data_IF_411337616629
#
_entry.id   IF_411337616629
#
_cell.length_a   1.000
_cell.length_b   1.000
_cell.length_c   1.000
_cell.angle_alpha   90.00
_cell.angle_beta   90.00
_cell.angle_gamma   90.00
#
_symmetry.space_group_name_H-M   'P 1'
#
loop_
_entity.id
_entity.type
_entity.pdbx_description
1 polymer ?
#
# COMPACT_ATOMS: atom_id res chain seq x y z
N UNK A 1 -15.93 -23.48 -25.36
CA UNK A 1 -16.12 -21.96 -25.81
C UNK A 1 -16.05 -21.37 -24.66
N UNK A 2 -16.21 -21.08 -23.59
CA UNK A 2 -15.47 -20.04 -22.66
C UNK A 2 -14.24 -20.94 -21.62
N UNK A 3 -13.78 -22.24 -21.86
CA UNK A 3 -12.35 -22.44 -21.26
C UNK A 3 -11.74 -22.64 -22.15
N UNK A 4 -11.79 -22.31 -23.59
CA UNK A 4 -11.02 -22.07 -25.01
C UNK A 4 -10.68 -20.89 -24.93
N UNK A 5 -11.52 -19.84 -24.96
CA UNK A 5 -11.04 -18.41 -24.66
C UNK A 5 -10.17 -18.16 -24.06
N UNK A 6 -10.31 -19.02 -22.32
CA UNK A 6 -9.16 -18.64 -21.42
C UNK A 6 -7.98 -19.34 -21.82
N UNK A 7 -7.78 -20.11 -22.46
CA UNK A 7 -6.84 -21.13 -22.66
C UNK A 7 -6.06 -20.46 -23.72
N UNK A 8 -6.83 -19.89 -24.80
CA UNK A 8 -6.14 -18.73 -25.68
C UNK A 8 -5.72 -17.54 -25.14
N UNK A 9 -6.56 -17.20 -24.31
CA UNK A 9 -5.72 -15.93 -23.73
C UNK A 9 -4.73 -15.74 -22.92
N UNK A 10 -4.61 -16.82 -22.21
CA UNK A 10 -3.28 -17.14 -21.22
C UNK A 10 -2.20 -17.38 -21.88
N UNK A 11 -2.24 -18.16 -23.10
CA UNK A 11 -1.27 -18.20 -23.98
C UNK A 11 -1.17 -17.20 -25.00
N UNK A 12 -1.87 -16.12 -25.40
CA UNK A 12 -1.24 -15.41 -25.92
C UNK A 12 -1.27 -13.74 -25.59
N UNK A 13 -1.42 -13.60 -24.40
CA UNK A 13 -0.86 -12.65 -23.51
C UNK A 13 0.53 -11.81 -23.77
N UNK A 14 0.45 -11.60 -24.67
CA UNK A 14 1.96 -10.87 -25.31
C UNK A 14 1.83 -9.19 -24.63
N UNK A 15 1.08 -8.88 -23.97
CA UNK A 15 1.13 -7.32 -23.81
C UNK A 15 2.24 -6.80 -22.95
N UNK A 16 2.82 -7.90 -21.55
CA UNK A 16 3.96 -7.53 -20.99
C UNK A 16 5.47 -7.56 -21.65
N UNK A 17 5.33 -8.40 -22.66
CA UNK A 17 6.33 -8.82 -23.73
C UNK A 17 6.59 -7.70 -24.50
N UNK A 18 5.50 -6.81 -24.76
CA UNK A 18 6.08 -6.15 -26.02
C UNK A 18 6.36 -5.15 -25.44
N UNK A 19 5.50 -4.63 -24.35
CA UNK A 19 6.13 -3.48 -23.20
C UNK A 19 7.48 -3.28 -23.04
N UNK A 20 8.09 -4.91 -22.39
CA UNK A 20 9.21 -4.66 -22.14
C UNK A 20 10.46 -4.57 -23.25
N UNK A 21 9.87 -5.16 -24.61
CA UNK A 21 10.79 -4.53 -26.07
C UNK A 21 10.94 -3.30 -26.05
N UNK A 22 9.25 -2.83 -25.56
CA UNK A 22 9.69 -1.00 -26.45
C UNK A 22 10.41 -0.30 -25.46
N UNK A 23 10.45 -0.72 -24.04
CA UNK A 23 11.17 0.07 -23.40
C UNK A 23 13.39 -0.33 -23.35
N UNK A 24 13.19 -1.89 -23.80
CA UNK A 24 15.13 -1.90 -24.40
C UNK A 24 15.13 -0.87 -25.38
N UNK A 25 14.16 -0.69 -26.66
CA UNK A 25 14.31 -0.21 -27.65
C UNK A 25 14.55 1.00 -27.41
N UNK A 26 13.43 1.64 -26.85
CA UNK A 26 13.70 3.35 -26.73
C UNK A 26 14.94 3.61 -25.58
N UNK A 27 15.56 2.69 -25.07
CA UNK A 27 16.96 2.95 -24.12
C UNK A 27 18.02 2.79 -24.92
N UNK A 28 18.26 1.83 -26.28
CA UNK A 28 19.07 1.79 -27.25
C UNK A 28 19.38 2.61 -28.28
N UNK A 29 17.82 2.73 -29.00
CA UNK A 29 17.89 3.39 -30.32
C UNK A 29 18.00 5.28 -30.00
N UNK A 30 18.89 5.91 -31.00
CA UNK A 30 19.25 7.36 -30.78
C UNK A 30 18.06 8.16 -30.70
N UNK A 31 16.72 7.74 -31.44
CA UNK A 31 15.84 8.51 -31.55
C UNK A 31 14.84 7.89 -29.94
N UNK A 32 14.80 6.81 -29.37
CA UNK A 32 14.75 6.63 -28.31
C UNK A 32 13.16 6.19 -28.38
N UNK A 33 11.78 6.54 -28.00
CA UNK A 33 10.59 6.11 -28.04
C UNK A 33 10.39 6.64 -29.52
N UNK A 34 10.59 7.48 -30.23
CA UNK A 34 10.27 7.89 -31.72
C UNK A 34 10.95 7.10 -33.07
N UNK A 35 11.70 5.93 -32.47
CA UNK A 35 12.62 5.12 -33.06
C UNK A 35 11.37 3.98 -33.97
N UNK A 36 11.64 3.53 -35.27
CA UNK A 36 10.67 2.85 -35.57
C UNK A 36 10.39 1.57 -34.91
N UNK A 37 11.38 0.94 -34.39
CA UNK A 37 10.89 -0.25 -33.52
C UNK A 37 9.81 0.12 -32.28
N UNK A 38 9.90 1.44 -31.87
CA UNK A 38 9.38 1.98 -30.43
C UNK A 38 7.36 2.08 -31.40
N UNK A 39 7.99 2.33 -32.56
CA UNK A 39 6.43 3.02 -32.76
C UNK A 39 5.74 1.26 -33.87
N UNK A 40 6.40 0.63 -33.77
CA UNK A 40 5.69 -0.59 -34.40
C UNK A 40 5.17 -1.30 -33.11
N UNK A 41 5.87 -1.32 -31.86
CA UNK A 41 5.40 -1.81 -30.56
C UNK A 41 4.64 -1.64 -29.84
N UNK A 42 4.07 -0.32 -30.24
CA UNK A 42 3.50 0.81 -29.45
C UNK A 42 2.35 0.21 -30.45
N UNK A 43 2.44 -0.09 -31.95
CA UNK A 43 0.98 -0.55 -32.85
C UNK A 43 0.65 -1.74 -32.22
N UNK A 44 1.85 -2.80 -31.59
CA UNK A 44 1.25 -4.32 -31.32
C UNK A 44 0.67 -3.89 -29.95
N UNK A 45 1.21 -3.25 -28.91
CA UNK A 45 0.48 -3.07 -28.07
C UNK A 45 -0.83 -2.40 -27.71
N UNK A 46 -1.56 -1.62 -28.42
CA UNK A 46 -2.82 -1.38 -28.94
C UNK A 46 -3.78 -3.01 -29.57
N UNK A 47 -3.16 -3.53 -30.31
CA UNK A 47 -3.67 -4.72 -30.69
C UNK A 47 -4.31 -5.96 -29.04
N UNK A 48 -2.64 -5.55 -28.78
CA UNK A 48 -2.64 -6.61 -27.77
C UNK A 48 -3.69 -6.58 -26.54
N UNK A 49 -3.58 -5.09 -26.36
CA UNK A 49 -5.01 -4.67 -25.18
C UNK A 49 -6.28 -4.91 -25.31
N UNK A 50 -6.25 -4.81 -27.11
CA UNK A 50 -8.16 -5.16 -27.60
C UNK A 50 -8.23 -6.31 -27.89
N UNK A 51 -6.53 -7.41 -27.79
CA UNK A 51 -7.03 -9.07 -27.69
C UNK A 51 -8.11 -9.59 -27.01
N UNK A 52 -8.47 -8.79 -26.01
CA UNK A 52 -9.74 -9.25 -25.01
C UNK A 52 -11.25 -9.02 -25.29
N UNK A 53 -11.22 -8.18 -26.73
CA UNK A 53 -12.13 -7.73 -27.08
C UNK A 53 -12.62 -8.55 -28.59
N UNK A 54 -11.67 -8.50 -29.12
CA UNK A 54 -11.47 -8.60 -30.88
C UNK A 54 -10.94 -10.14 -31.42
N UNK A 55 -10.35 -11.12 -30.15
CA UNK A 55 -9.82 -12.55 -30.02
C UNK A 55 -8.36 -12.48 -31.27
N UNK A 56 -7.92 -11.42 -31.23
CA UNK A 56 -6.77 -11.08 -32.30
C UNK A 56 -5.34 -10.67 -31.50
N UNK A 57 -4.87 -12.31 -31.71
CA UNK A 57 -3.74 -11.71 -30.58
C UNK A 57 -2.38 -11.02 -31.40
N UNK A 58 -1.75 -10.21 -30.74
CA UNK A 58 -0.35 -9.51 -31.10
C UNK A 58 0.78 -10.82 -31.08
N UNK A 59 1.15 -10.62 -32.48
CA UNK A 59 2.26 -11.23 -33.05
C UNK A 59 3.90 -10.64 -32.53
N UNK A 60 4.92 -10.68 -32.07
CA UNK A 60 5.76 -10.08 -32.15
C UNK A 60 6.96 -10.51 -33.24
N UNK A 61 7.26 -9.63 -33.91
CA UNK A 61 8.21 -9.99 -35.20
C UNK A 61 9.53 -10.16 -34.47
N UNK A 62 10.37 -11.04 -35.40
CA UNK A 62 11.77 -11.44 -34.89
C UNK A 62 12.43 -10.74 -34.83
N UNK A 63 12.47 -9.31 -35.48
CA UNK A 63 13.55 -7.96 -35.29
C UNK A 63 13.05 -7.87 -34.17
N UNK A 64 12.13 -7.55 -33.33
CA UNK A 64 11.68 -6.75 -32.50
C UNK A 64 11.90 -7.57 -31.18
N UNK A 65 12.13 -8.62 -31.25
CA UNK A 65 12.43 -9.30 -29.87
C UNK A 65 13.51 -9.10 -29.18
N UNK A 66 13.83 -8.86 -27.57
CA UNK A 66 15.10 -8.47 -27.32
C UNK A 66 15.47 -9.67 -26.07
N UNK A 67 16.73 -9.75 -26.59
CA UNK A 67 17.55 -10.69 -25.58
C UNK A 67 18.14 -10.09 -24.19
N UNK A 68 18.71 -8.72 -24.71
CA UNK A 68 19.70 -8.25 -23.59
C UNK A 68 18.60 -7.37 -23.35
N UNK A 69 18.70 -6.59 -21.93
CA UNK A 69 17.85 -5.95 -20.87
C UNK A 69 18.73 -5.02 -20.09
N UNK A 70 18.53 -3.56 -20.74
CA UNK A 70 19.13 -2.23 -19.43
C UNK A 70 19.07 -3.06 -17.75
N UNK A 71 20.02 -2.83 -17.26
CA UNK A 71 20.48 -3.09 -15.75
C UNK A 71 19.09 -2.78 -14.92
N UNK A 72 18.59 -1.70 -15.63
CA UNK A 72 17.31 -1.16 -14.41
C UNK A 72 15.91 -2.12 -14.64
N UNK A 73 15.90 -3.39 -15.37
CA UNK A 73 15.05 -3.78 -15.07
C UNK A 73 15.24 -5.59 -14.30
N UNK A 74 16.15 -5.20 -14.00
CA UNK A 74 16.82 -6.52 -12.61
C UNK A 74 16.26 -7.96 -13.34
N UNK A 75 16.65 -8.25 -14.52
CA UNK A 75 16.44 -9.97 -15.04
C UNK A 75 17.56 -10.36 -14.80
N UNK A 76 17.30 -11.72 -13.26
CA UNK A 76 18.36 -11.99 -12.80
C UNK A 76 18.40 -13.35 -14.03
N UNK A 77 17.65 -13.87 -14.67
CA UNK A 77 17.75 -14.58 -15.75
C UNK A 77 18.24 -14.76 -17.23
N UNK A 78 18.34 -12.84 -17.13
CA UNK A 78 19.18 -12.54 -18.34
C UNK A 78 20.14 -11.91 -18.89
N UNK A 79 21.05 -11.62 -19.72
CA UNK A 79 22.00 -10.84 -20.02
C UNK A 79 21.28 -9.15 -19.66
N UNK A 80 22.56 -8.69 -19.22
CA UNK A 80 22.09 -7.06 -18.94
C UNK A 80 23.31 -6.27 -19.26
N UNK A 81 22.95 -4.76 -19.68
CA UNK A 81 23.85 -3.67 -20.23
C UNK A 81 23.84 -2.87 -19.72
N UNK A 82 24.66 -1.65 -18.72
CA UNK A 82 24.60 -0.80 -18.42
C UNK A 82 23.96 0.17 -19.36
N UNK A 83 22.42 0.82 -18.97
CA UNK A 83 21.85 1.77 -19.62
C UNK A 83 22.48 3.11 -19.64
N UNK A 84 22.82 3.97 -20.55
CA UNK A 84 23.66 5.45 -20.18
C UNK A 84 22.32 6.38 -20.43
N UNK A 85 21.30 6.10 -20.01
CA UNK A 85 19.88 6.85 -20.43
C UNK A 85 19.60 7.52 -18.46
N UNK A 86 18.70 8.47 -18.31
CA UNK A 86 18.32 8.77 -17.55
C UNK A 86 18.07 7.87 -16.27
N UNK A 87 17.23 6.75 -16.99
CA UNK A 87 16.64 6.11 -16.16
C UNK A 87 17.49 5.38 -15.75
N UNK A 88 18.72 4.73 -16.13
CA UNK A 88 19.65 3.87 -15.79
C UNK A 88 20.38 4.49 -14.95
N UNK A 89 20.86 5.73 -15.40
CA UNK A 89 21.54 6.77 -14.15
C UNK A 89 21.24 6.87 -12.98
N UNK A 90 19.96 7.33 -12.81
CA UNK A 90 18.70 7.24 -11.40
C UNK A 90 18.43 5.50 -11.06
N UNK A 91 18.40 5.06 -11.49
CA UNK A 91 18.64 3.91 -11.21
C UNK A 91 19.85 2.90 -10.40
N UNK A 92 20.87 3.30 -10.48
CA UNK A 92 22.48 3.12 -10.04
C UNK A 92 22.13 4.08 -8.89
N UNK A 93 21.74 5.51 -8.88
CA UNK A 93 22.21 6.43 -8.27
C UNK A 93 21.42 6.31 -6.78
N UNK A 94 20.03 5.45 -7.19
CA UNK A 94 19.69 4.56 -6.01
C UNK A 94 19.33 3.42 -5.49
N UNK A 95 20.22 2.65 -6.26
CA UNK A 95 20.16 0.82 -6.46
C UNK A 95 20.74 0.66 -4.62
N UNK A 96 22.06 1.29 -4.49
CA UNK A 96 22.91 0.90 -3.23
C UNK A 96 22.43 2.01 -2.29
N UNK A 97 21.81 2.97 -2.70
CA UNK A 97 20.74 3.54 -1.65
C UNK A 97 19.79 2.47 -1.11
N UNK A 98 20.18 1.07 -1.18
CA UNK A 98 19.11 0.55 0.14
C UNK A 98 18.48 1.34 0.97
N UNK A 99 17.40 0.99 -0.11
CA UNK A 99 15.77 1.85 0.36
C UNK A 99 15.79 2.20 1.56
N UNK A 100 16.19 2.80 2.74
CA UNK A 100 16.95 3.28 4.11
C UNK A 100 15.16 2.74 4.48
N UNK A 101 15.28 1.67 5.01
CA UNK A 101 14.74 2.07 6.55
C UNK A 101 15.27 3.72 6.66
N UNK A 102 14.76 4.24 5.59
CA UNK A 102 14.24 5.76 5.77
C UNK A 102 13.96 6.15 7.73
N UNK A 103 14.78 6.50 8.28
CA UNK A 103 14.27 6.27 9.46
C UNK A 103 13.63 6.62 10.26
N UNK A 104 11.80 5.79 9.62
CA UNK A 104 11.32 6.15 10.19
C UNK A 104 11.54 5.78 12.05
N UNK A 105 11.93 7.11 12.35
CA UNK A 105 11.88 7.09 13.49
C UNK A 105 11.09 6.23 14.50
N UNK A 106 10.96 5.04 14.77
CA UNK A 106 9.71 4.22 15.73
C UNK A 106 9.16 5.36 16.57
N UNK A 107 7.73 5.53 15.87
CA UNK A 107 6.92 6.14 17.02
C UNK A 107 7.06 6.36 18.82
N UNK A 108 7.69 6.44 19.52
CA UNK A 108 8.66 6.67 20.86
C UNK A 108 7.76 7.63 21.67
N UNK A 109 7.56 7.21 22.95
CA UNK A 109 7.27 7.63 23.56
C UNK A 109 7.45 9.66 23.78
N UNK A 110 8.69 9.55 23.41
CA UNK A 110 9.13 10.97 23.31
C UNK A 110 8.68 11.33 21.60
N UNK A 111 8.52 11.10 20.95
CA UNK A 111 7.21 11.40 19.79
C UNK A 111 6.45 12.04 20.23
N UNK A 112 5.40 10.87 20.66
CA UNK A 112 4.09 11.17 21.44
C UNK A 112 4.11 12.17 21.96
N UNK A 113 5.03 12.71 23.27
CA UNK A 113 4.49 13.83 23.92
C UNK A 113 5.48 14.88 23.19
N UNK A 114 5.82 15.19 22.29
CA UNK A 114 5.87 16.20 21.44
C UNK A 114 4.79 16.32 20.12
N UNK A 115 4.50 15.22 19.63
CA UNK A 115 3.12 14.94 18.35
C UNK A 115 1.94 15.50 18.85
N UNK A 116 1.69 15.22 20.17
CA UNK A 116 0.29 14.54 20.57
C UNK A 116 -0.54 16.15 20.30
N UNK A 117 -1.97 16.61 19.63
CA UNK A 117 -2.52 17.47 19.09
C UNK A 117 -3.34 17.65 19.79
N UNK A 118 -3.65 18.82 21.08
CA UNK A 118 -4.52 19.02 22.16
C UNK A 118 -5.91 19.61 21.68
N UNK A 119 -6.27 19.94 20.60
CA UNK A 119 -7.20 20.41 19.67
C UNK A 119 -7.93 19.24 19.17
N UNK A 120 -7.86 17.97 19.34
CA UNK A 120 -8.25 16.54 18.86
C UNK A 120 -9.03 16.33 20.34
N UNK A 121 -8.72 16.72 21.00
CA UNK A 121 -9.75 16.84 22.73
C UNK A 121 -10.77 17.72 22.71
N UNK A 122 -12.47 16.89 22.45
CA UNK A 122 -13.20 17.06 22.58
C UNK A 122 -14.28 16.91 24.14
N UNK A 123 -14.55 17.38 24.86
CA UNK A 123 -15.36 17.41 26.11
C UNK A 123 -15.83 16.09 25.92
N UNK A 124 -16.23 15.29 27.17
CA UNK A 124 -16.82 14.25 27.10
C UNK A 124 -16.36 13.25 26.43
N UNK A 125 -14.58 13.21 25.88
CA UNK A 125 -14.02 12.02 25.22
C UNK A 125 -13.50 10.84 26.34
N UNK A 126 -13.51 11.12 27.26
CA UNK A 126 -13.02 10.26 28.39
C UNK A 126 -14.03 9.56 29.23
N UNK A 127 -15.10 9.38 28.81
CA UNK A 127 -16.01 8.70 29.07
C UNK A 127 -16.46 7.25 27.74
N UNK A 128 -15.49 7.65 26.74
CA UNK A 128 -15.34 6.87 25.47
C UNK A 128 -14.23 6.20 25.44
N UNK A 129 -13.03 6.59 26.19
CA UNK A 129 -11.44 6.26 26.55
C UNK A 129 -11.60 4.55 26.83
N UNK A 130 -12.41 3.44 27.63
CA UNK A 130 -12.47 2.27 27.63
C UNK A 130 -12.47 1.63 26.11
N UNK A 131 -14.07 2.15 25.40
CA UNK A 131 -14.19 1.38 24.62
C UNK A 131 -13.21 1.71 23.07
N UNK A 132 -12.48 2.51 22.91
CA UNK A 132 -11.70 3.14 22.46
C UNK A 132 -10.32 2.74 22.68
N UNK A 133 -10.27 2.28 23.43
CA UNK A 133 -8.68 1.39 23.86
C UNK A 133 -8.98 -0.09 23.49
N UNK A 134 -10.21 -0.67 24.29
CA UNK A 134 -10.71 -2.06 23.73
C UNK A 134 -10.56 -2.36 22.52
N UNK A 135 -11.47 -1.42 21.46
CA UNK A 135 -11.07 -1.37 19.69
C UNK A 135 -9.93 -0.88 19.31
N UNK A 136 -8.81 -0.59 19.83
CA UNK A 136 -8.02 -0.15 19.25
C UNK A 136 -6.87 -1.61 19.21
N UNK A 137 -6.26 -2.09 20.92
CA UNK A 137 -6.44 -3.37 21.02
C UNK A 137 -6.98 -4.49 20.06
N UNK A 138 -7.75 -4.38 19.60
CA UNK A 138 -8.63 -5.39 18.60
C UNK A 138 -8.15 -5.34 17.08
N UNK A 139 -7.92 -3.73 17.06
CA UNK A 139 -7.40 -3.54 15.52
C UNK A 139 -5.89 -3.76 15.19
N UNK A 140 -4.98 -3.20 16.67
CA UNK A 140 -3.86 -3.59 16.16
C UNK A 140 -3.50 -5.21 16.25
N UNK A 141 -4.62 -5.83 17.26
CA UNK A 141 -3.93 -7.15 16.89
C UNK A 141 -3.94 -7.93 15.30
N UNK A 142 -5.10 -7.38 15.04
CA UNK A 142 -5.61 -7.74 13.42
C UNK A 142 -4.47 -7.37 12.44
N UNK A 143 -4.03 -6.29 12.59
CA UNK A 143 -3.60 -5.80 11.14
C UNK A 143 -1.74 -6.38 11.26
N UNK A 144 -1.38 -6.66 13.12
CA UNK A 144 -0.19 -7.07 13.31
C UNK A 144 -0.29 -8.72 12.71
N UNK A 145 -1.55 -9.39 13.09
CA UNK A 145 -1.62 -10.98 12.62
C UNK A 145 -1.60 -10.90 10.68
N UNK A 146 -2.00 -9.79 10.10
CA UNK A 146 -2.06 -9.85 8.34
C UNK A 146 -0.38 -9.40 8.51
N UNK A 147 0.23 -8.52 9.31
CA UNK A 147 1.78 -8.04 8.74
C UNK A 147 2.37 -9.64 9.52
N UNK A 148 2.36 -9.98 10.34
CA UNK A 148 2.98 -11.46 10.19
C UNK A 148 2.63 -12.75 9.81
N UNK A 149 1.26 -12.22 9.00
CA UNK A 149 1.40 -13.87 8.54
C UNK A 149 1.90 -13.82 6.85
N UNK A 150 2.29 -12.07 6.18
CA UNK A 150 2.84 -11.51 4.60
C UNK A 150 3.85 -11.63 5.15
N UNK A 151 4.73 -11.75 6.38
CA UNK A 151 6.44 -10.82 6.65
C UNK A 151 6.32 -9.10 6.10
N UNK A 152 5.36 -8.50 6.41
CA UNK A 152 5.64 -7.11 6.12
C UNK A 152 6.04 -6.77 7.63
N UNK A 153 7.00 -6.19 7.14
CA UNK A 153 7.93 -5.30 8.22
C UNK A 153 6.83 -4.34 9.23
N UNK A 154 6.38 -3.36 8.42
CA UNK A 154 5.93 -2.09 8.90
C UNK A 154 4.47 -1.51 8.63
N UNK A 155 3.98 -1.02 9.29
CA UNK A 155 2.45 -0.46 9.42
C UNK A 155 2.02 0.54 7.82
N UNK A 156 3.52 1.06 7.77
CA UNK A 156 3.67 1.97 6.93
C UNK A 156 3.45 1.22 5.40
N UNK A 157 3.99 0.10 5.15
CA UNK A 157 3.91 -0.82 4.03
C UNK A 157 2.92 -1.68 3.66
N UNK A 158 2.75 -1.91 4.54
CA UNK A 158 0.76 -2.91 4.65
C UNK A 158 -0.35 -1.80 4.22
N UNK A 159 -0.14 -0.66 4.88
CA UNK A 159 -0.92 0.45 4.46
C UNK A 159 -1.12 0.90 3.15
N UNK A 160 -0.08 1.35 3.05
CA UNK A 160 -0.07 1.83 1.60
C UNK A 160 -0.18 1.20 0.52
N UNK A 161 0.19 -0.36 0.57
CA UNK A 161 0.51 -1.31 -0.18
C UNK A 161 1.63 -1.17 -0.95
N UNK A 162 2.59 -0.15 -0.53
CA UNK A 162 4.11 -0.32 -0.83
C UNK A 162 5.04 -1.32 -0.47
N UNK A 163 4.85 -2.80 -0.48
CA UNK A 163 5.38 -3.77 -0.05
C UNK A 163 7.23 -3.86 -0.11
N UNK A 164 7.75 -4.51 0.21
CA UNK A 164 8.93 -3.84 -0.04
C UNK A 164 9.56 -5.28 -0.05
N UNK A 165 9.11 -6.16 1.34
CA UNK A 165 9.67 -7.24 1.42
C UNK A 165 8.62 -8.40 1.71
N UNK A 166 8.43 -9.71 1.44
CA UNK A 166 7.21 -10.74 2.15
C UNK A 166 8.10 -11.93 2.14
N UNK A 167 7.39 -12.41 3.13
CA UNK A 167 7.60 -13.63 3.63
C UNK A 167 7.72 -14.42 2.11
N UNK A 168 8.82 -15.54 1.58
CA UNK A 168 9.56 -16.41 0.64
C UNK A 168 8.15 -17.24 -0.27
N UNK A 169 7.12 -17.29 0.86
CA UNK A 169 5.76 -17.89 0.39
C UNK A 169 4.78 -17.18 -0.35
N UNK A 170 5.21 -15.79 -0.53
CA UNK A 170 4.54 -15.00 -1.18
C UNK A 170 4.98 -14.47 -2.11
N UNK A 171 4.25 -14.05 -3.42
CA UNK A 171 4.65 -13.40 -4.56
C UNK A 171 3.89 -11.91 -4.61
N UNK A 172 4.63 -11.64 -4.66
CA UNK A 172 4.12 -9.44 -4.40
C UNK A 172 3.16 -9.75 -5.78
N UNK A 173 2.91 -9.98 -6.69
CA UNK A 173 1.80 -9.85 -8.08
C UNK A 173 0.54 -10.26 -7.75
N UNK A 174 0.88 -11.43 -7.30
CA UNK A 174 -0.89 -12.38 -6.88
C UNK A 174 -1.68 -12.02 -5.34
N UNK A 175 -0.30 -11.49 -4.36
CA UNK A 175 -0.58 -11.61 -3.46
C UNK A 175 -1.40 -9.95 -3.12
N UNK A 176 -0.78 -9.28 -3.78
CA UNK A 176 -1.04 -7.61 -3.43
C UNK A 176 -2.33 -6.99 -3.36
N UNK A 177 -3.05 -7.42 -4.09
CA UNK A 177 -4.85 -7.35 -4.08
C UNK A 177 -5.16 -8.02 -3.04
N UNK A 178 -5.33 -9.66 -2.61
CA UNK A 178 -5.84 -9.81 -1.12
C UNK A 178 -5.04 -9.07 0.06
N UNK A 179 -3.52 -9.01 0.23
CA UNK A 179 -3.52 -7.77 1.19
C UNK A 179 -4.24 -6.54 1.38
N UNK A 180 -4.12 -5.68 0.17
CA UNK A 180 -4.71 -4.64 -0.26
C UNK A 180 -6.55 -4.83 0.62
N UNK A 181 -7.13 -5.79 0.06
CA UNK A 181 -8.43 -6.03 0.04
C UNK A 181 -8.57 -6.75 2.08
N UNK A 182 -7.99 -7.52 2.41
CA UNK A 182 -7.99 -7.40 3.77
C UNK A 182 -7.96 -6.07 4.59
N UNK A 183 -7.07 -5.41 4.39
CA UNK A 183 -6.49 -3.86 4.63
C UNK A 183 -7.88 -3.29 5.03
N UNK A 184 -8.67 -3.28 3.70
CA UNK A 184 -9.98 -2.60 3.59
C UNK A 184 -11.03 -2.96 4.38
N UNK A 185 -10.78 -4.62 4.57
CA UNK A 185 -12.02 -4.96 5.45
C UNK A 185 -11.63 -4.49 6.56
N UNK A 186 -10.59 -4.59 6.85
CA UNK A 186 -10.12 -4.40 8.69
C UNK A 186 -10.45 -2.69 8.88
N UNK A 187 -10.23 -1.92 8.02
CA UNK A 187 -10.95 -0.72 7.92
C UNK A 187 -12.35 -0.32 7.85
N UNK A 188 -12.72 -1.13 7.18
CA UNK A 188 -14.51 -1.22 7.22
C UNK A 188 -15.34 -1.81 8.62
N UNK A 189 -14.43 -2.58 9.02
CA UNK A 189 -15.21 -3.11 10.49
C UNK A 189 -14.75 -2.23 11.67
N UNK A 190 -13.50 -1.47 11.26
CA UNK A 190 -13.29 -0.53 12.86
C UNK A 190 -13.99 0.33 12.42
N UNK A 191 -14.61 1.20 11.47
CA UNK A 191 -15.44 1.55 11.62
C UNK A 191 -16.91 1.55 11.45
N UNK A 192 -17.30 -0.01 11.24
CA UNK A 192 -18.90 -0.48 11.84
C UNK A 192 -18.70 -0.58 13.38
N UNK A 193 -17.51 -0.88 14.01
CA UNK A 193 -17.55 -0.68 15.39
C UNK A 193 -17.64 0.47 16.03
N UNK A 194 -17.17 1.66 15.39
CA UNK A 194 -17.30 3.01 15.76
C UNK A 194 -19.14 3.47 15.75
N UNK A 195 -19.77 3.26 15.05
CA UNK A 195 -20.87 3.08 14.16
C UNK A 195 -21.89 2.33 15.37
N UNK A 196 -21.61 2.00 15.87
CA UNK A 196 -22.09 0.61 16.84
C UNK A 196 -22.96 1.48 17.82
N UNK A 197 -24.20 1.42 17.73
CA UNK A 197 -24.82 2.42 19.01
C UNK A 197 -24.87 1.05 20.29
N UNK A 198 -24.73 1.63 21.39
CA UNK A 198 -25.02 0.77 22.52
C UNK A 198 -26.39 1.15 22.89
N UNK A 199 -26.91 -0.47 23.21
CA UNK A 199 -27.93 -0.56 23.74
C UNK A 199 -28.71 0.24 24.55
N UNK A 200 -27.78 0.69 25.77
CA UNK A 200 -27.90 1.33 27.16
C UNK A 200 -27.81 2.93 27.03
N UNK A 201 -27.83 3.44 26.02
CA UNK A 201 -27.17 4.84 26.02
C UNK A 201 -28.35 5.48 25.54
N UNK A 202 -29.07 6.29 26.63
CA UNK A 202 -30.42 7.24 26.54
C UNK A 202 -29.74 8.71 26.24
N UNK A 203 -28.98 9.34 26.51
CA UNK A 203 -28.66 10.53 25.99
C UNK A 203 -27.70 10.65 24.76
N UNK A 204 -27.39 11.54 23.76
CA UNK A 204 -26.96 11.64 22.59
C UNK A 204 -25.34 11.37 22.59
N UNK A 205 -25.07 10.16 21.95
CA UNK A 205 -23.55 9.75 21.78
C UNK A 205 -23.04 11.08 20.87
N UNK A 206 -22.35 11.69 21.97
CA UNK A 206 -21.22 12.38 20.51
C UNK A 206 -20.11 11.91 20.27
N UNK A 207 -20.55 11.47 18.53
CA UNK A 207 -19.67 11.07 17.56
C UNK A 207 -18.39 11.67 17.80
N UNK A 208 -18.31 13.06 18.33
CA UNK A 208 -17.11 14.09 18.28
C UNK A 208 -16.01 13.70 19.42
N UNK A 209 -16.70 13.69 20.48
CA UNK A 209 -15.67 13.00 21.51
C UNK A 209 -15.47 11.32 21.76
N UNK A 210 -16.22 10.49 21.43
CA UNK A 210 -15.78 8.70 20.47
C UNK A 210 -14.46 9.13 19.57
N UNK A 211 -14.89 9.90 18.01
CA UNK A 211 -13.80 10.07 17.92
C UNK A 211 -12.47 10.55 18.37
N UNK A 212 -12.41 11.69 19.04
CA UNK A 212 -11.34 12.17 20.22
C UNK A 212 -10.74 11.12 21.43
N UNK A 213 -11.63 10.09 21.84
CA UNK A 213 -11.13 9.18 21.85
C UNK A 213 -10.39 8.09 21.41
N UNK A 214 -10.71 7.74 20.41
CA UNK A 214 -10.11 6.93 19.83
C UNK A 214 -8.28 7.59 19.25
N UNK A 215 -8.58 8.57 18.77
CA UNK A 215 -7.29 9.83 18.17
C UNK A 215 -5.96 9.71 20.02
N UNK A 216 -6.58 9.71 20.85
CA UNK A 216 -6.18 9.97 22.25
C UNK A 216 -5.63 8.08 22.25
N UNK A 217 -6.54 7.60 22.75
CA UNK A 217 -5.99 6.22 22.78
C UNK A 217 -4.56 5.54 21.34
N UNK A 218 -4.65 6.08 20.62
CA UNK A 218 -3.36 6.03 19.64
C UNK A 218 -2.39 7.23 19.80
N UNK A 219 -2.33 8.29 20.27
CA UNK A 219 -0.97 8.97 20.30
C UNK A 219 -0.73 9.70 21.50
N UNK A 220 -1.98 9.67 22.22
CA UNK A 220 -1.64 9.96 23.47
C UNK A 220 -0.27 9.29 24.56
N UNK A 221 0.70 9.95 25.29
CA UNK A 221 2.00 9.31 25.43
C UNK A 221 1.51 8.15 26.52
N UNK A 222 0.66 8.69 27.73
CA UNK A 222 0.05 7.82 28.70
C UNK A 222 -0.57 6.38 27.40
N UNK A 223 -0.88 6.31 26.71
CA UNK A 223 -1.26 4.86 26.17
C UNK A 223 0.06 4.17 25.12
N UNK A 224 0.84 5.15 24.97
CA UNK A 224 2.05 4.64 24.13
C UNK A 224 2.31 3.25 24.88
N UNK A 225 2.83 2.07 24.53
CA UNK A 225 3.28 0.76 25.20
C UNK A 225 2.23 0.01 26.15
N UNK A 226 0.92 0.75 26.88
CA UNK A 226 -0.24 0.04 27.52
C UNK A 226 -0.28 -1.60 27.27
N UNK A 227 -0.36 -1.45 25.59
CA UNK A 227 -0.92 -2.77 25.32
C UNK A 227 0.28 -4.04 25.77
N UNK A 228 1.37 -3.83 26.28
CA UNK A 228 2.95 -4.60 26.04
C UNK A 228 2.48 -5.21 27.84
N UNK A 229 2.01 -4.75 28.82
CA UNK A 229 1.88 -5.00 29.85
C UNK A 229 0.63 -5.85 30.02
N UNK A 230 0.17 -6.11 29.25
CA UNK A 230 -1.29 -6.65 29.57
C UNK A 230 -0.64 -8.34 28.52
N UNK A 231 0.27 -8.70 28.55
CA UNK A 231 1.08 -10.15 28.04
C UNK A 231 0.87 -10.08 26.39
N UNK A 232 0.88 -9.02 25.06
CA UNK A 232 0.93 -8.96 24.30
C UNK A 232 2.03 -8.02 24.14
N UNK A 233 3.52 -8.95 23.18
CA UNK A 233 4.64 -8.11 22.89
C UNK A 233 4.38 -7.43 21.50
N UNK A 234 3.12 -6.61 21.35
CA UNK A 234 2.87 -6.07 19.80
C UNK A 234 3.18 -4.96 19.84
N UNK A 235 4.06 -4.10 18.76
CA UNK A 235 3.98 -3.04 18.13
C UNK A 235 2.44 -1.83 18.64
N UNK A 236 2.90 -0.47 18.84
CA UNK A 236 1.42 0.30 18.73
C UNK A 236 1.48 0.28 17.67
N UNK A 237 0.34 0.31 16.66
CA UNK A 237 -0.17 0.91 15.98
C UNK A 237 -0.67 2.40 15.53
N UNK A 238 -0.86 3.03 14.69
CA UNK A 238 -0.55 4.47 14.58
C UNK A 238 -1.85 4.74 13.63
N UNK A 239 -2.53 4.01 12.71
CA UNK A 239 -3.52 3.95 11.59
C UNK A 239 -4.84 3.70 12.36
N UNK A 240 -5.15 3.14 13.33
CA UNK A 240 -6.66 3.21 14.15
C UNK A 240 -7.23 3.91 13.93
N UNK A 241 -7.45 5.17 14.43
CA UNK A 241 -8.01 6.72 14.20
C UNK A 241 -8.09 6.95 12.88
N UNK A 242 -7.51 6.78 12.00
CA UNK A 242 -7.59 7.14 10.85
C UNK A 242 -8.90 6.36 9.81
N UNK A 243 -9.14 5.35 10.54
CA UNK A 243 -10.68 4.42 9.86
C UNK A 243 -11.64 5.27 9.99
N UNK A 244 -11.79 6.39 10.97
CA UNK A 244 -13.11 7.41 10.62
C UNK A 244 -12.18 8.59 10.97
N UNK A 245 -11.27 9.05 9.77
CA UNK A 245 -10.80 10.27 9.15
C UNK A 245 -11.82 11.36 9.06
N UNK A 246 -12.73 11.15 8.46
CA UNK A 246 -13.71 12.15 8.44
C UNK A 246 -14.07 13.06 9.79
N UNK A 247 -14.25 12.61 10.90
CA UNK A 247 -15.02 12.95 11.82
C UNK A 247 -13.44 14.11 12.64
N UNK A 248 -12.28 12.98 12.24
CA UNK A 248 -10.98 13.79 12.73
C UNK A 248 -10.60 14.98 11.96
N UNK A 249 -11.21 15.24 11.06
CA UNK A 249 -10.84 16.15 10.39
C UNK A 249 -12.05 17.38 10.60
N UNK A 250 -13.45 16.90 10.64
CA UNK A 250 -14.68 17.92 10.97
C UNK A 250 -14.22 18.80 12.65
N UNK A 251 -13.12 17.88 13.78
CA UNK A 251 -12.79 18.49 14.76
C UNK A 251 -11.98 19.19 14.75
N UNK A 252 -10.99 19.04 14.06
CA UNK A 252 -9.43 20.20 13.39
C UNK A 252 -10.45 21.37 13.08
N UNK A 253 -11.17 21.00 12.35
CA UNK A 253 -11.92 22.44 11.40
C UNK A 253 -12.00 23.05 12.30
N UNK A 254 -13.40 22.67 13.17
CA UNK A 254 -14.20 23.05 14.51
C UNK A 254 -13.49 23.90 15.24
N UNK A 255 -12.27 23.68 15.39
CA UNK A 255 -10.98 24.27 16.43
C UNK A 255 -10.13 25.47 15.82
N UNK A 256 -10.50 25.74 14.36
CA UNK A 256 -9.33 26.58 13.86
C UNK A 256 -10.41 27.59 13.42
N UNK A 257 -11.66 27.89 13.90
CA UNK A 257 -13.03 28.47 13.65
C UNK A 257 -13.28 29.32 15.03
N UNK A 258 -13.31 28.53 15.98
CA UNK A 258 -13.53 29.85 17.06
C UNK A 258 -12.01 30.23 17.93
#
# INVERSE_FOLDING_TARGET
DVEEYFADYIVNDSLGVICNAHVVHADLEPDKARSNQCLELAKLSTIAVDFSKTGVAATIPSGLRVEIYPDFMEKQDKTCYESQRVIGKLYRAVKDIAPPTATIKSFTKEVAMQSYDTDMEVDGFEDYITDAFKYKTEYDNRLGNLMDYYGIKTEAEILSGCIMEMAKSFDKKRDLEAIIFAVKSLKKEARAWFNKKNESDSSHEDVYAKASAWYHVAYHPSYWGRYKEEGMNRTHFLSFPWCIHDKLIEIKRGKQRS
#
